data_IF_153879553517
#
_entry.id   IF_153879553517
#
_cell.length_a   1.000
_cell.length_b   1.000
_cell.length_c   1.000
_cell.angle_alpha   90.00
_cell.angle_beta   90.00
_cell.angle_gamma   90.00
#
_symmetry.space_group_name_H-M   'P 1'
#
loop_
_entity.id
_entity.type
_entity.pdbx_description
1 polymer ?
#
# COMPACT_ATOMS: atom_id res chain seq x y z
N UNK A 1 -73.45 -0.06 43.28
CA UNK A 1 -73.00 -1.09 43.79
C UNK A 1 -71.77 -1.09 43.82
N UNK A 2 -71.15 -0.97 44.79
CA UNK A 2 -71.00 -1.11 45.78
C UNK A 2 -69.37 -1.65 46.57
N UNK A 3 -68.90 -1.54 47.77
CA UNK A 3 -67.32 -1.68 47.85
C UNK A 3 -67.06 -3.00 48.36
N UNK A 4 -65.68 -3.39 48.41
CA UNK A 4 -65.51 -3.60 49.31
C UNK A 4 -63.86 -4.03 49.85
N UNK A 5 -63.32 -2.71 51.06
CA UNK A 5 -62.16 -3.19 51.58
C UNK A 5 -62.19 -4.19 52.31
N UNK A 6 -61.62 -5.22 53.09
CA UNK A 6 -61.32 -6.29 54.10
C UNK A 6 -59.71 -6.76 54.41
N UNK A 7 -59.07 -5.84 55.09
CA UNK A 7 -58.31 -5.97 56.02
C UNK A 7 -58.67 -7.17 57.23
N UNK A 8 -57.75 -7.62 57.35
CA UNK A 8 -57.34 -8.66 58.73
C UNK A 8 -56.77 -9.93 58.61
N UNK A 9 -55.56 -9.77 59.76
CA UNK A 9 -54.96 -11.58 59.58
C UNK A 9 -53.23 -11.09 59.76
N UNK A 10 -53.31 -10.79 60.97
CA UNK A 10 -51.90 -10.84 62.53
C UNK A 10 -51.32 -12.24 62.44
N UNK A 11 -50.25 -12.51 62.20
CA UNK A 11 -49.62 -13.38 62.25
C UNK A 11 -47.69 -13.23 62.45
N UNK A 12 -47.39 -13.03 64.13
CA UNK A 12 -46.14 -13.05 64.08
C UNK A 12 -45.53 -13.76 63.90
N UNK A 13 -44.68 -14.11 63.30
CA UNK A 13 -43.48 -15.53 63.40
C UNK A 13 -41.89 -14.82 63.53
N UNK A 14 -41.12 -14.99 64.77
CA UNK A 14 -39.91 -14.18 64.38
C UNK A 14 -39.17 -15.26 64.48
N UNK A 15 -38.21 -15.67 62.99
CA UNK A 15 -37.24 -17.03 63.36
C UNK A 15 -35.74 -16.23 62.41
N UNK A 16 -35.24 -17.21 63.28
CA UNK A 16 -33.58 -16.07 62.92
C UNK A 16 -33.38 -16.88 61.97
N UNK A 17 -31.97 -16.06 61.15
CA UNK A 17 -30.69 -15.78 60.45
C UNK A 17 -30.52 -17.54 59.65
N UNK A 18 -30.66 -17.27 58.20
CA UNK A 18 -29.70 -17.78 57.40
C UNK A 18 -28.91 -16.67 56.58
N UNK A 19 -27.65 -16.10 56.18
CA UNK A 19 -27.12 -15.63 55.62
C UNK A 19 -26.76 -16.24 54.09
N UNK A 20 -27.80 -16.81 53.02
CA UNK A 20 -26.92 -17.54 51.55
C UNK A 20 -26.59 -16.14 50.62
N UNK A 21 -25.29 -16.06 50.91
CA UNK A 21 -25.02 -14.94 49.90
C UNK A 21 -25.18 -15.29 48.58
N UNK A 22 -25.78 -14.77 47.76
CA UNK A 22 -26.28 -14.65 46.03
C UNK A 22 -25.02 -14.21 45.11
N UNK A 23 -24.00 -15.19 45.12
CA UNK A 23 -23.15 -15.52 44.59
C UNK A 23 -23.51 -14.65 42.98
N UNK A 24 -23.87 -13.07 42.85
CA UNK A 24 -23.71 -12.29 41.61
C UNK A 24 -22.61 -12.75 40.48
N UNK A 25 -23.01 -13.67 39.46
CA UNK A 25 -22.46 -13.90 38.32
C UNK A 25 -22.25 -12.33 37.47
N UNK A 26 -21.75 -11.97 37.71
CA UNK A 26 -21.28 -10.91 36.98
C UNK A 26 -20.72 -10.96 35.95
N UNK A 27 -21.75 -11.04 35.26
CA UNK A 27 -21.76 -11.24 33.58
C UNK A 27 -20.43 -10.06 33.14
N UNK A 28 -19.41 -10.60 32.91
CA UNK A 28 -18.46 -9.59 32.01
C UNK A 28 -19.05 -9.71 30.66
N UNK A 29 -20.21 -8.20 30.62
CA UNK A 29 -19.57 -8.32 29.32
C UNK A 29 -17.99 -7.95 29.06
N UNK A 30 -17.55 -8.80 27.61
CA UNK A 30 -16.33 -8.70 26.95
C UNK A 30 -16.69 -7.06 26.85
N UNK A 31 -15.70 -6.29 27.26
CA UNK A 31 -15.47 -4.80 26.26
C UNK A 31 -14.33 -5.31 25.21
N UNK A 32 -15.01 -5.70 24.25
CA UNK A 32 -14.15 -5.49 22.72
C UNK A 32 -14.21 -4.17 22.65
N UNK A 33 -12.27 -3.99 23.15
CA UNK A 33 -11.31 -2.90 23.09
C UNK A 33 -11.32 -3.03 21.70
N UNK A 34 -11.83 -1.79 20.81
CA UNK A 34 -11.03 -0.85 19.76
C UNK A 34 -11.88 0.42 19.57
N UNK A 35 -11.00 1.46 20.04
CA UNK A 35 -11.41 2.89 20.34
C UNK A 35 -11.54 3.25 18.70
N UNK A 36 -13.13 2.70 17.95
CA UNK A 36 -13.63 3.75 17.16
C UNK A 36 -13.47 5.12 17.46
N UNK A 37 -12.95 6.43 16.68
CA UNK A 37 -12.25 7.22 17.44
C UNK A 37 -13.70 8.74 16.49
N UNK A 38 -14.41 7.93 15.60
CA UNK A 38 -15.45 8.11 14.62
C UNK A 38 -16.26 7.10 14.76
N UNK A 39 -17.78 7.17 14.24
CA UNK A 39 -18.76 6.44 13.94
C UNK A 39 -19.16 6.97 12.74
N UNK A 40 -19.80 5.85 11.65
CA UNK A 40 -20.32 6.05 10.78
C UNK A 40 -21.32 7.40 10.64
N UNK A 41 -21.01 8.20 9.72
CA UNK A 41 -21.68 9.65 9.31
C UNK A 41 -22.08 9.97 8.44
N UNK A 42 -22.82 11.46 8.37
CA UNK A 42 -23.28 11.84 6.87
C UNK A 42 -21.71 12.34 6.81
N UNK A 43 -21.77 12.58 5.37
CA UNK A 43 -20.26 13.20 4.62
C UNK A 43 -19.84 14.45 5.17
N UNK A 44 -21.09 15.15 4.87
CA UNK A 44 -20.89 16.58 4.99
C UNK A 44 -21.06 16.96 7.06
N UNK A 45 -21.21 16.05 7.75
CA UNK A 45 -21.08 16.35 8.62
C UNK A 45 -19.53 15.83 9.31
N UNK A 46 -18.69 15.01 8.56
CA UNK A 46 -17.52 14.35 8.72
C UNK A 46 -16.76 15.88 8.02
N UNK A 47 -17.17 16.34 6.94
CA UNK A 47 -16.59 17.46 6.35
C UNK A 47 -16.22 18.58 7.05
N UNK A 48 -17.24 18.85 7.50
CA UNK A 48 -17.69 20.13 8.67
C UNK A 48 -16.73 19.91 10.14
N UNK A 49 -16.01 18.69 10.45
CA UNK A 49 -15.09 18.57 10.86
C UNK A 49 -13.44 19.14 10.39
N UNK A 50 -13.09 18.95 9.66
CA UNK A 50 -12.10 19.29 8.96
C UNK A 50 -11.72 20.99 9.04
N UNK A 51 -10.62 21.39 8.98
CA UNK A 51 -10.46 22.80 9.11
C UNK A 51 -9.70 22.92 7.95
N UNK A 52 -10.04 24.31 7.73
CA UNK A 52 -9.90 24.86 6.40
C UNK A 52 -8.66 25.76 6.95
N UNK A 53 -7.96 25.75 6.13
CA UNK A 53 -6.08 26.13 6.47
C UNK A 53 -5.56 26.62 5.06
N UNK A 54 -4.82 27.52 4.88
CA UNK A 54 -3.74 27.76 3.86
C UNK A 54 -2.56 26.52 3.67
N UNK A 55 -2.39 26.09 2.39
CA UNK A 55 -1.73 24.82 2.53
C UNK A 55 -0.05 25.85 3.12
N UNK A 56 0.56 24.76 3.07
CA UNK A 56 2.30 24.76 3.88
C UNK A 56 3.05 24.09 2.68
N UNK A 57 3.71 25.32 1.84
CA UNK A 57 4.10 24.11 0.36
C UNK A 57 5.61 24.08 0.48
N UNK A 58 6.40 24.75 1.65
CA UNK A 58 7.72 24.68 1.51
C UNK A 58 8.23 23.58 2.36
N UNK A 59 9.59 23.04 2.14
CA UNK A 59 10.23 22.32 2.95
C UNK A 59 9.97 20.73 3.19
N UNK A 60 9.36 20.61 1.87
CA UNK A 60 8.46 19.24 1.16
C UNK A 60 9.77 18.38 0.55
N UNK A 61 10.16 17.47 0.88
CA UNK A 61 10.87 16.10 0.64
C UNK A 61 10.38 15.06 0.95
N UNK A 62 10.16 14.18 -0.67
CA UNK A 62 9.29 13.33 -0.43
C UNK A 62 10.38 11.63 0.72
N UNK A 63 11.77 11.89 0.71
CA UNK A 63 12.14 11.15 1.55
C UNK A 63 11.73 11.66 3.55
N UNK A 64 11.27 12.56 3.36
CA UNK A 64 10.99 12.87 4.82
C UNK A 64 9.53 11.33 5.19
N UNK A 65 8.68 11.08 4.17
CA UNK A 65 8.08 10.46 4.47
C UNK A 65 8.20 8.69 4.44
N UNK A 66 8.95 8.09 4.94
CA UNK A 66 9.75 7.02 5.12
C UNK A 66 8.53 5.90 4.59
N UNK A 67 8.80 5.36 3.42
CA UNK A 67 7.57 4.31 2.79
C UNK A 67 8.51 2.98 2.29
N UNK A 68 7.33 2.41 2.67
CA UNK A 68 7.40 0.74 2.07
C UNK A 68 8.70 0.38 2.81
N UNK A 69 7.93 0.34 4.08
CA UNK A 69 8.10 -0.55 5.59
C UNK A 69 7.45 -2.00 6.11
N UNK A 70 8.20 -2.79 6.54
CA UNK A 70 7.54 -3.95 7.07
C UNK A 70 7.68 -3.28 8.41
N UNK A 71 6.50 -2.76 8.55
CA UNK A 71 5.69 -2.65 9.83
C UNK A 71 5.91 -3.59 11.32
N UNK A 72 4.88 -4.74 10.46
CA UNK A 72 4.38 -5.67 11.12
C UNK A 72 5.95 -7.05 11.74
N UNK A 73 6.79 -7.14 10.76
CA UNK A 73 8.15 -7.66 10.99
C UNK A 73 7.80 -8.96 10.21
N UNK A 74 6.83 -9.19 9.23
CA UNK A 74 6.38 -10.49 8.54
C UNK A 74 7.26 -10.83 7.34
N UNK A 75 8.08 -9.66 6.68
CA UNK A 75 8.82 -9.56 5.79
C UNK A 75 8.61 -8.82 4.40
N UNK A 76 7.19 -8.79 4.74
CA UNK A 76 6.68 -8.19 3.15
C UNK A 76 6.63 -6.22 3.61
N UNK A 77 6.98 -5.78 2.95
CA UNK A 77 6.66 -3.91 2.90
C UNK A 77 5.67 -3.86 2.41
N UNK A 78 5.09 -2.54 3.24
CA UNK A 78 3.49 -2.18 2.86
C UNK A 78 3.54 -2.14 1.14
N UNK A 79 4.08 -1.37 0.59
CA UNK A 79 3.55 -1.70 -1.05
C UNK A 79 3.60 -3.23 -1.07
N UNK A 80 3.85 -3.98 -1.06
CA UNK A 80 3.76 -5.80 -0.90
C UNK A 80 2.66 -6.16 -0.61
N UNK A 81 2.37 -5.49 0.78
CA UNK A 81 1.13 -5.86 1.34
C UNK A 81 -0.29 -5.13 0.71
N UNK A 82 -0.12 -4.33 0.15
CA UNK A 82 -1.11 -3.31 -0.46
C UNK A 82 -1.63 -4.40 -2.04
N UNK A 83 -0.22 -4.87 -2.80
CA UNK A 83 -0.45 -5.41 -3.71
C UNK A 83 -1.20 -6.74 -3.71
N UNK A 84 -0.84 -7.37 -2.36
CA UNK A 84 -1.58 -8.81 -2.32
C UNK A 84 -3.20 -8.68 -1.56
N UNK A 85 -3.15 -7.52 -0.85
CA UNK A 85 -4.73 -7.38 -0.36
C UNK A 85 -5.29 -7.18 -1.47
N UNK A 86 -4.88 -5.72 -2.71
CA UNK A 86 -5.76 -5.69 -3.55
C UNK A 86 -6.64 -6.67 -4.94
N UNK A 87 -5.30 -7.25 -4.92
CA UNK A 87 -5.06 -8.45 -5.87
C UNK A 87 -6.60 -9.11 -5.94
N UNK A 88 -7.35 -9.46 -7.00
CA UNK A 88 -8.65 -9.84 -7.04
C UNK A 88 -7.89 -11.33 -7.15
N UNK A 89 -7.54 -12.37 -7.95
CA UNK A 89 -7.12 -13.37 -7.65
C UNK A 89 -5.96 -13.25 -6.92
N UNK A 90 -5.79 -14.75 -6.44
CA UNK A 90 -4.80 -15.34 -5.07
C UNK A 90 -3.49 -14.63 -6.10
N UNK A 91 -1.95 -13.62 -5.59
CA UNK A 91 -1.11 -13.04 -6.07
C UNK A 91 -0.35 -14.35 -5.94
N UNK A 92 0.74 -14.08 -6.75
CA UNK A 92 1.60 -15.17 -7.21
C UNK A 92 2.51 -14.29 -6.16
N UNK A 93 3.54 -15.00 -4.91
CA UNK A 93 4.49 -13.71 -3.76
C UNK A 93 5.86 -15.05 -4.31
N UNK A 94 6.54 -14.04 -4.55
CA UNK A 94 8.41 -14.63 -3.92
C UNK A 94 8.34 -14.88 -2.56
N UNK A 95 9.23 -15.89 -2.17
CA UNK A 95 9.12 -16.30 -0.86
C UNK A 95 10.20 -15.38 -0.43
N UNK A 96 11.42 -14.90 -1.07
CA UNK A 96 12.06 -13.62 -0.51
C UNK A 96 10.86 -12.44 -0.11
N UNK A 97 11.07 -11.79 1.32
CA UNK A 97 10.22 -10.91 1.16
C UNK A 97 9.06 -10.24 0.67
N UNK A 98 8.13 -11.15 0.41
CA UNK A 98 7.30 -11.40 -0.16
C UNK A 98 6.69 -10.21 -1.02
N UNK A 99 8.20 -10.64 -2.44
CA UNK A 99 7.71 -9.95 -3.87
C UNK A 99 6.32 -10.40 -4.27
N UNK A 100 5.77 -9.74 -4.52
CA UNK A 100 4.42 -9.73 -5.42
C UNK A 100 4.70 -10.07 -7.11
N UNK A 101 4.79 -11.35 -7.29
CA UNK A 101 5.63 -11.28 -8.37
C UNK A 101 4.39 -10.81 -9.51
N UNK A 102 2.84 -11.44 -9.64
CA UNK A 102 1.83 -11.67 -10.37
C UNK A 102 0.63 -11.67 -9.32
N UNK A 103 -0.47 -10.92 -10.14
CA UNK A 103 -1.83 -10.69 -9.60
C UNK A 103 -2.16 -10.22 -10.65
N UNK A 104 -4.25 -9.92 -10.37
CA UNK A 104 -4.96 -9.47 -11.25
C UNK A 104 -5.38 -8.53 -9.96
N UNK A 105 -5.43 -6.88 -10.57
CA UNK A 105 -5.34 -5.78 -9.93
C UNK A 105 -7.57 -5.05 -11.02
N UNK A 106 -7.75 -4.17 -9.76
CA UNK A 106 -8.86 -3.45 -11.23
C UNK A 106 -8.54 -1.92 -10.16
N UNK A 107 -8.14 -1.12 -11.20
CA UNK A 107 -7.82 0.46 -10.46
C UNK A 107 -9.55 1.26 -10.84
N UNK A 108 -9.65 1.19 -9.18
CA UNK A 108 -10.87 2.26 -9.02
C UNK A 108 -10.96 3.51 -9.75
N UNK A 109 -9.69 4.14 -10.14
CA UNK A 109 -9.75 5.83 -10.72
C UNK A 109 -10.12 5.80 -12.21
N UNK A 110 -9.75 4.58 -12.77
CA UNK A 110 -10.22 4.46 -14.36
C UNK A 110 -11.11 3.28 -15.16
N UNK A 111 -11.43 1.95 -13.70
CA UNK A 111 -12.11 1.33 -14.38
C UNK A 111 -11.37 0.20 -15.06
N UNK A 112 -10.19 0.38 -14.90
CA UNK A 112 -9.22 -0.64 -15.81
C UNK A 112 -8.75 -2.10 -14.95
N UNK A 113 -9.07 -3.39 -15.98
CA UNK A 113 -8.22 -4.64 -14.86
C UNK A 113 -7.11 -4.78 -15.06
N UNK A 114 -5.97 -4.84 -14.18
CA UNK A 114 -4.23 -4.74 -14.82
C UNK A 114 -4.31 -5.87 -14.17
N UNK A 115 -2.88 -6.70 -14.47
CA UNK A 115 -2.80 -7.83 -14.50
C UNK A 115 -0.75 -7.47 -14.47
N UNK A 116 -0.51 -7.03 -15.12
CA UNK A 116 0.90 -6.43 -15.06
C UNK A 116 0.99 -5.72 -13.58
N UNK A 117 2.72 -5.82 -12.78
CA UNK A 117 2.74 -5.37 -12.09
C UNK A 117 3.08 -4.17 -12.14
N UNK A 118 4.00 -3.79 -13.36
CA UNK A 118 4.45 -2.86 -13.81
C UNK A 118 3.43 -1.45 -13.88
N UNK A 119 2.34 -1.99 -14.59
CA UNK A 119 1.20 -0.99 -14.61
C UNK A 119 0.44 -0.53 -13.70
N UNK A 120 0.90 -1.11 -12.04
CA UNK A 120 -0.01 -1.01 -11.11
C UNK A 120 0.97 -0.17 -10.13
N UNK A 121 0.78 1.04 -9.27
CA UNK A 121 0.56 1.44 -8.57
C UNK A 121 0.36 1.48 -7.40
N UNK A 122 1.01 1.77 -5.92
CA UNK A 122 0.15 1.69 -5.13
C UNK A 122 0.29 3.87 -4.57
N UNK A 123 -1.31 4.47 -4.80
CA UNK A 123 -1.81 5.22 -4.45
C UNK A 123 -1.45 5.66 -3.16
N UNK A 124 -1.05 7.10 -2.57
CA UNK A 124 -1.58 7.45 -1.04
C UNK A 124 -2.81 8.29 -1.85
N UNK A 125 -4.25 7.58 -1.41
CA UNK A 125 -5.69 8.64 -1.52
C UNK A 125 -5.37 9.64 -1.46
N UNK A 126 -5.04 10.27 -0.35
CA UNK A 126 -4.08 11.67 0.21
C UNK A 126 -2.40 11.78 0.10
N UNK A 127 -1.78 12.47 -0.86
CA UNK A 127 -0.83 12.19 -1.62
C UNK A 127 -0.03 12.85 -0.43
N UNK A 128 1.50 12.47 -0.42
CA UNK A 128 2.23 12.25 0.62
C UNK A 128 2.61 13.66 0.62
N UNK A 129 3.12 14.67 -0.69
CA UNK A 129 2.75 16.21 -0.11
C UNK A 129 1.54 16.70 -0.38
N UNK A 130 0.69 16.52 -0.51
CA UNK A 130 -0.92 17.02 0.08
C UNK A 130 -0.95 16.82 1.17
N UNK A 131 -0.78 15.89 2.19
CA UNK A 131 -0.72 15.38 3.65
C UNK A 131 0.48 16.80 4.19
N UNK A 132 1.20 16.78 3.49
CA UNK A 132 2.57 17.76 4.18
C UNK A 132 2.19 19.14 3.72
N UNK A 133 1.54 19.60 2.79
CA UNK A 133 0.69 21.06 2.65
C UNK A 133 -0.25 21.16 3.48
N UNK A 134 -0.80 20.01 3.68
CA UNK A 134 -2.40 20.12 5.03
C UNK A 134 -2.16 20.00 6.10
N UNK A 135 -0.44 20.24 6.63
CA UNK A 135 -0.24 19.78 7.99
C UNK A 135 0.75 18.83 8.37
N UNK A 136 0.78 17.91 7.95
CA UNK A 136 1.93 16.91 8.15
C UNK A 136 3.49 17.59 7.74
N UNK A 137 3.80 18.63 7.69
CA UNK A 137 4.77 19.55 8.02
C UNK A 137 5.52 19.25 8.98
N UNK A 138 4.58 19.83 9.98
CA UNK A 138 4.30 19.51 11.72
C UNK A 138 4.95 18.40 12.87
N UNK A 139 4.59 17.47 11.57
CA UNK A 139 4.87 15.82 12.31
C UNK A 139 6.02 15.38 12.74
N UNK A 140 6.31 15.05 13.52
CA UNK A 140 7.23 13.74 13.50
C UNK A 140 7.29 12.88 12.90
N UNK A 141 9.10 12.50 12.21
CA UNK A 141 9.10 11.63 11.61
C UNK A 141 8.51 9.99 11.49
N UNK A 142 8.33 9.72 13.02
CA UNK A 142 7.38 8.50 13.38
C UNK A 142 6.07 8.64 12.71
N UNK A 143 5.08 9.99 13.09
CA UNK A 143 4.20 9.95 12.36
C UNK A 143 4.07 10.19 10.97
N UNK A 144 5.18 11.25 10.14
CA UNK A 144 4.94 10.51 8.81
C UNK A 144 5.55 9.23 8.23
N UNK A 145 6.11 8.15 8.63
CA UNK A 145 6.43 7.34 8.26
C UNK A 145 5.24 6.14 8.94
N UNK A 146 4.45 6.86 9.88
CA UNK A 146 3.24 6.12 9.92
C UNK A 146 2.22 6.52 9.16
N UNK A 147 2.05 7.56 8.88
CA UNK A 147 0.98 7.95 7.23
C UNK A 147 1.22 6.86 6.12
N UNK A 148 2.81 7.40 5.93
CA UNK A 148 3.11 6.68 4.36
C UNK A 148 2.74 4.82 4.59
N UNK A 149 2.71 4.12 5.39
CA UNK A 149 2.29 3.24 5.45
C UNK A 149 1.42 2.63 6.23
N UNK A 150 -0.11 3.24 6.23
CA UNK A 150 -0.86 2.95 6.86
C UNK A 150 -1.66 1.83 6.76
N UNK A 151 -1.55 0.79 6.61
CA UNK A 151 -2.62 -0.41 6.48
C UNK A 151 -3.95 -0.42 7.49
N UNK A 152 -4.35 0.34 8.59
CA UNK A 152 -4.79 -0.12 9.50
C UNK A 152 -6.30 0.75 9.20
N UNK A 153 -6.62 1.61 7.76
CA UNK A 153 -7.34 1.52 7.18
C UNK A 153 -7.57 1.35 5.82
N UNK A 154 -8.38 0.67 5.06
CA UNK A 154 -8.19 0.23 3.82
C UNK A 154 -8.53 1.67 2.48
N UNK A 155 -9.17 2.77 3.14
CA UNK A 155 -8.80 4.36 2.47
C UNK A 155 -7.52 4.69 2.18
N UNK A 156 -6.63 4.64 2.90
CA UNK A 156 -5.22 5.26 2.90
C UNK A 156 -4.40 5.11 1.22
N UNK A 157 -4.28 3.76 1.31
CA UNK A 157 -3.39 3.39 0.56
C UNK A 157 -4.46 2.28 -0.83
N UNK A 158 -4.38 2.26 -1.99
CA UNK A 158 -4.83 1.75 -3.07
C UNK A 158 -3.98 1.17 -4.46
N UNK A 159 -4.57 0.16 -4.59
CA UNK A 159 -3.97 -0.46 -6.45
C UNK A 159 -4.59 0.54 -7.05
N UNK A 160 -3.94 1.26 -7.87
CA UNK A 160 -4.17 1.70 -9.69
C UNK A 160 -3.36 1.71 -10.40
N UNK A 161 -3.60 2.41 -11.77
CA UNK A 161 -3.05 2.40 -12.79
C UNK A 161 -2.26 3.31 -12.58
N UNK A 162 -0.78 2.97 -13.02
CA UNK A 162 0.57 4.01 -13.25
C UNK A 162 0.34 5.27 -13.58
N UNK A 163 -0.06 5.39 -15.12
CA UNK A 163 -0.37 6.36 -15.56
C UNK A 163 -1.61 7.91 -15.17
N UNK A 164 -2.64 7.21 -14.38
CA UNK A 164 -3.57 7.96 -13.80
C UNK A 164 -3.21 8.48 -12.32
N UNK A 165 -2.36 7.56 -11.52
CA UNK A 165 -1.80 7.86 -10.61
C UNK A 165 -0.48 9.19 -10.59
N UNK A 166 -0.02 9.22 -11.81
CA UNK A 166 1.25 10.31 -12.56
C UNK A 166 0.12 11.60 -12.56
N UNK A 167 -0.96 11.39 -13.73
CA UNK A 167 -2.00 12.45 -13.63
C UNK A 167 -2.86 12.77 -12.35
N UNK A 168 -2.55 12.15 -11.34
CA UNK A 168 -2.91 12.81 -10.18
C UNK A 168 -2.33 13.86 -9.47
N UNK A 169 -0.79 13.03 -9.28
CA UNK A 169 0.23 13.70 -9.03
C UNK A 169 -0.04 13.93 -7.02
N UNK A 170 0.31 14.88 -7.60
CA UNK A 170 -0.02 15.48 -5.44
C UNK A 170 -1.36 16.74 -5.44
N UNK A 171 -1.73 16.52 -6.52
CA UNK A 171 -3.60 17.67 -7.03
C UNK A 171 -4.32 16.85 -5.58
N UNK A 172 -5.35 17.85 -5.27
CA UNK A 172 -6.22 17.84 -4.54
C UNK A 172 -7.40 17.68 -5.37
N UNK A 173 -8.79 17.36 -4.74
CA UNK A 173 -9.84 17.60 -5.37
C UNK A 173 -10.27 18.25 -5.97
N UNK A 174 -9.92 19.70 -6.00
CA UNK A 174 -9.98 20.41 -6.48
C UNK A 174 -9.72 21.48 -8.08
N UNK A 175 -8.22 20.24 -7.69
CA UNK A 175 -7.98 20.15 -9.01
C UNK A 175 -7.53 18.80 -10.12
N UNK A 176 -8.12 17.48 -9.25
CA UNK A 176 -8.42 16.65 -10.29
C UNK A 176 -9.32 15.71 -9.19
N UNK A 177 -9.67 15.23 -10.28
CA UNK A 177 -10.86 14.17 -9.71
C UNK A 177 -10.72 12.34 -10.57
N UNK A 178 -10.89 11.34 -9.87
CA UNK A 178 -10.93 10.13 -11.05
C UNK A 178 -11.51 10.23 -12.48
N UNK A 179 -10.84 9.62 -13.26
CA UNK A 179 -11.39 9.77 -14.58
C UNK A 179 -12.94 8.94 -14.94
N UNK A 180 -13.21 7.37 -13.64
CA UNK A 180 -14.35 7.40 -14.04
C UNK A 180 -15.21 7.79 -12.58
N UNK A 181 -16.37 8.53 -13.09
CA UNK A 181 -17.52 9.17 -12.58
C UNK A 181 -17.67 7.89 -11.40
N UNK A 182 -17.82 7.31 -11.61
CA UNK A 182 -18.99 5.86 -10.85
C UNK A 182 -18.00 6.07 -9.78
N UNK A 183 -16.62 6.09 -9.90
CA UNK A 183 -16.04 6.22 -7.93
C UNK A 183 -15.63 7.75 -7.77
N UNK A 184 -16.39 8.89 -7.72
CA UNK A 184 -16.34 9.55 -7.23
C UNK A 184 -16.80 10.15 -5.82
N UNK A 185 -17.76 9.31 -5.72
CA UNK A 185 -18.50 9.34 -4.04
C UNK A 185 -17.61 8.49 -2.99
N UNK A 186 -17.02 7.51 -3.53
CA UNK A 186 -15.95 6.59 -2.83
C UNK A 186 -14.81 7.42 -1.96
N UNK A 187 -14.28 7.67 -4.01
CA UNK A 187 -13.25 8.80 -3.95
C UNK A 187 -13.06 9.97 -2.50
N UNK A 188 -14.29 10.44 -2.55
CA UNK A 188 -14.33 11.67 -1.37
C UNK A 188 -14.63 11.55 -0.34
N UNK A 189 -15.47 10.32 -0.10
CA UNK A 189 -15.31 9.88 0.74
C UNK A 189 -14.14 8.78 1.95
N UNK A 190 -13.25 8.94 0.82
CA UNK A 190 -12.17 8.00 1.26
C UNK A 190 -11.27 8.81 1.35
N UNK A 191 -11.52 10.56 0.60
CA UNK A 191 -10.51 11.32 1.14
C UNK A 191 -10.73 12.10 2.14
N UNK A 192 -12.28 12.17 2.71
CA UNK A 192 -12.42 13.36 3.42
C UNK A 192 -12.06 12.33 4.90
N UNK A 193 -12.71 11.17 4.98
CA UNK A 193 -11.71 9.76 5.67
C UNK A 193 -10.72 9.99 6.50
N UNK A 194 -9.55 10.25 5.84
CA UNK A 194 -8.33 10.00 5.64
C UNK A 194 -8.22 11.44 6.13
N UNK A 195 -8.51 12.44 5.44
CA UNK A 195 -8.18 14.34 6.23
C UNK A 195 -8.92 14.37 7.68
N UNK A 196 -10.12 13.64 7.59
CA UNK A 196 -10.24 13.81 9.05
C UNK A 196 -9.41 12.42 10.23
N UNK A 197 -9.07 11.20 9.93
CA UNK A 197 -8.42 10.43 10.62
C UNK A 197 -6.89 11.09 11.22
N UNK A 198 -6.40 11.72 10.46
CA UNK A 198 -4.80 12.14 10.84
C UNK A 198 -4.88 13.45 10.85
N UNK A 199 -5.96 14.53 11.27
CA UNK A 199 -5.94 15.51 11.40
C UNK A 199 -5.46 16.67 11.01
N UNK A 200 -5.81 16.70 9.13
CA UNK A 200 -4.94 17.17 7.73
C UNK A 200 -5.99 17.93 7.95
N UNK A 201 -5.71 19.52 7.32
CA UNK A 201 -6.84 20.58 6.68
C UNK A 201 -6.96 20.58 5.51
N UNK A 202 -8.00 21.09 4.76
CA UNK A 202 -7.77 21.53 3.71
C UNK A 202 -8.01 23.08 3.29
N UNK A 203 -7.58 23.36 1.97
CA UNK A 203 -7.24 24.60 1.60
C UNK A 203 -8.96 25.21 0.74
N UNK A 204 -9.07 26.28 0.59
CA UNK A 204 -10.38 26.67 0.81
C UNK A 204 -11.25 26.62 -0.37
N UNK A 205 -10.16 25.95 -1.67
CA UNK A 205 -10.36 25.83 -3.05
C UNK A 205 -11.14 23.84 -2.94
N UNK A 206 -10.09 23.59 -2.28
CA UNK A 206 -10.41 22.28 -1.74
C UNK A 206 -11.48 21.63 -1.06
N UNK A 207 -11.94 21.81 -0.01
CA UNK A 207 -12.97 21.73 1.11
C UNK A 207 -14.29 22.77 -0.32
N UNK A 208 -14.28 23.39 -0.77
CA UNK A 208 -15.30 24.11 -1.75
C UNK A 208 -15.75 23.58 -3.05
N UNK A 209 -15.09 22.64 -3.40
CA UNK A 209 -14.88 21.63 -4.09
C UNK A 209 -15.83 20.30 -4.02
N UNK A 210 -15.10 20.02 -2.63
CA UNK A 210 -15.88 18.51 -1.93
C UNK A 210 -16.80 19.01 -1.47
N UNK A 211 -17.47 20.38 -0.88
CA UNK A 211 -19.10 20.04 -0.41
C UNK A 211 -19.83 20.53 -1.53
N UNK A 212 -19.29 21.07 -2.50
CA UNK A 212 -20.12 21.35 -3.82
C UNK A 212 -20.80 19.99 -4.66
N UNK A 213 -19.70 18.98 -4.79
CA UNK A 213 -19.76 17.94 -4.92
C UNK A 213 -20.30 17.08 -4.28
N UNK A 214 -20.33 17.15 -2.80
CA UNK A 214 -21.49 16.46 -1.31
C UNK A 214 -23.12 17.06 -1.64
N UNK A 215 -23.20 18.12 -2.13
CA UNK A 215 -24.45 18.97 -2.42
C UNK A 215 -25.33 18.29 -3.75
N UNK A 216 -24.32 17.77 -4.73
CA UNK A 216 -24.81 17.51 -5.99
C UNK A 216 -25.09 15.67 -6.11
N UNK A 217 -23.76 15.47 -6.65
CA UNK A 217 -23.56 14.24 -6.93
C UNK A 217 -23.76 13.13 -5.63
N UNK A 218 -22.81 13.72 -5.13
CA UNK A 218 -22.81 13.07 -3.76
C UNK A 218 -23.40 12.94 -2.56
N UNK A 219 -24.79 13.26 -2.27
CA UNK A 219 -26.20 13.96 -1.23
C UNK A 219 -26.12 13.20 -0.50
N UNK A 220 -26.15 12.05 -0.68
CA UNK A 220 -26.45 10.80 -0.02
C UNK A 220 -25.23 9.84 0.77
N UNK A 221 -24.06 10.56 0.65
CA UNK A 221 -22.82 9.72 0.67
C UNK A 221 -22.57 9.67 2.41
N UNK A 222 -22.99 8.37 3.03
CA UNK A 222 -22.48 7.61 4.25
C UNK A 222 -20.70 7.72 4.53
N UNK A 223 -20.06 8.40 4.95
CA UNK A 223 -18.43 7.19 5.21
C UNK A 223 -19.15 6.06 6.59
N UNK A 224 -18.14 5.41 6.55
CA UNK A 224 -17.90 4.51 7.77
C UNK A 224 -16.65 4.74 8.86
N UNK A 225 -16.93 4.48 9.56
CA UNK A 225 -16.36 4.49 10.99
C UNK A 225 -15.29 3.95 10.79
N UNK A 226 -14.03 4.78 11.75
CA UNK A 226 -12.48 3.79 11.74
C UNK A 226 -12.28 4.47 12.84
N UNK A 227 -11.10 3.33 13.15
CA UNK A 227 -10.14 3.48 14.23
C UNK A 227 -9.43 4.44 14.25
N UNK A 228 -8.85 4.65 15.38
CA UNK A 228 -7.66 6.09 15.50
C UNK A 228 -6.22 5.85 15.14
N UNK A 229 -5.65 6.86 14.36
CA UNK A 229 -4.61 6.40 13.62
C UNK A 229 -3.38 6.05 14.76
N UNK A 230 -2.62 5.36 13.71
CA UNK A 230 -1.72 4.72 14.76
C UNK A 230 -0.59 4.98 15.46
N UNK A 231 -0.48 6.11 15.34
CA UNK A 231 0.32 7.63 16.19
C UNK A 231 -0.44 8.13 16.81
N UNK A 232 -1.71 8.19 17.00
CA UNK A 232 -2.58 8.68 18.20
C UNK A 232 -2.01 8.23 19.90
N UNK A 233 -0.56 8.22 19.86
CA UNK A 233 -0.37 8.64 21.36
C UNK A 233 0.26 9.98 21.52
N UNK A 234 -0.56 11.12 22.02
CA UNK A 234 0.16 12.54 22.18
C UNK A 234 1.10 12.12 22.94
N UNK A 235 2.53 12.71 22.10
CA UNK A 235 3.67 13.70 23.27
C UNK A 235 3.10 14.83 23.18
N UNK A 236 2.73 15.49 24.60
CA UNK A 236 2.24 17.07 24.61
C UNK A 236 3.55 17.76 23.87
N UNK A 237 2.52 18.92 22.78
CA UNK A 237 3.57 19.80 22.30
C UNK A 237 4.01 20.27 23.11
N UNK A 238 5.76 20.23 23.54
CA UNK A 238 6.65 20.87 23.99
C UNK A 238 5.79 22.44 24.08
N UNK A 239 5.47 22.99 25.60
CA UNK A 239 5.45 24.51 25.19
C UNK A 239 6.69 24.97 25.23
N UNK A 240 6.28 26.00 24.21
CA UNK A 240 7.68 27.10 23.53
C UNK A 240 7.76 27.52 24.93
N UNK A 241 9.09 28.16 25.69
CA UNK A 241 9.12 29.10 26.25
C UNK A 241 8.92 30.17 26.04
N UNK A 242 7.58 30.84 26.73
CA UNK A 242 7.00 32.31 26.46
C UNK A 242 8.17 33.34 27.65
N UNK A 243 8.62 33.75 26.31
CA UNK A 243 9.55 34.97 27.27
C UNK A 243 9.24 35.94 27.95
N UNK A 244 8.86 35.78 28.98
CA UNK A 244 8.32 36.98 29.96
C UNK A 244 9.84 37.57 30.54
N UNK A 245 9.87 38.51 30.52
CA UNK A 245 10.62 39.91 30.95
C UNK A 245 10.82 39.37 32.80
N UNK A 246 11.64 39.32 33.58
CA UNK A 246 11.82 39.76 34.95
C UNK A 246 12.32 41.33 35.07
N UNK A 247 10.74 41.94 35.94
CA UNK A 247 11.37 43.06 36.56
C UNK A 247 12.64 42.29 37.80
N UNK A 248 12.66 43.90 38.20
CA UNK A 248 14.00 44.25 39.01
C UNK A 248 13.41 43.70 40.46
N UNK A 249 14.44 43.41 41.46
CA UNK A 249 14.57 43.59 42.14
C UNK A 249 16.25 43.28 43.04
N UNK A 250 16.52 44.12 43.40
CA UNK A 250 18.16 44.45 44.16
C UNK A 250 18.31 43.32 45.35
N UNK A 251 19.64 42.77 44.76
CA UNK A 251 20.10 42.64 46.70
C UNK A 251 21.38 41.75 46.02
N UNK A 252 22.63 43.03 46.26
CA UNK A 252 23.56 42.79 46.90
C UNK A 252 25.35 41.54 46.90
N UNK A 253 26.18 41.58 46.22
CA UNK A 253 27.49 40.84 46.42
C UNK A 253 27.86 39.87 46.45
N UNK A 254 28.31 38.57 46.16
CA UNK A 254 29.66 38.53 46.48
C UNK A 254 30.32 37.95 45.17
N UNK A 255 31.69 38.34 45.22
CA UNK A 255 32.65 37.63 43.82
C UNK A 255 33.55 36.66 44.35
N UNK A 256 33.74 35.89 43.61
CA UNK A 256 34.63 34.70 43.60
C UNK A 256 35.06 34.78 41.74
N UNK A 257 36.00 35.09 41.22
CA UNK A 257 36.83 34.67 40.03
C UNK A 257 36.83 33.60 39.83
N UNK A 258 36.86 32.88 38.60
CA UNK A 258 37.84 32.04 38.17
C UNK A 258 37.85 32.01 36.15
N UNK A 259 38.63 32.44 35.79
CA UNK A 259 39.34 32.13 34.47
C UNK A 259 38.54 31.40 33.57
N UNK A 260 38.19 32.06 32.25
CA UNK A 260 38.49 31.42 30.80
C UNK A 260 39.58 31.04 30.01
N UNK A 261 38.92 29.89 29.45
CA UNK A 261 39.75 29.28 28.45
C UNK A 261 39.48 29.07 27.05
N UNK A 262 39.33 29.88 26.05
CA UNK A 262 39.12 30.09 24.68
C UNK A 262 39.95 27.99 24.19
N UNK A 263 38.79 27.90 23.03
CA UNK A 263 39.44 26.96 21.97
C UNK A 263 39.01 27.21 20.99
N UNK A 264 39.65 27.70 20.05
CA UNK A 264 39.67 28.26 18.55
C UNK A 264 39.88 27.21 17.65
N UNK A 265 38.91 26.31 16.74
CA UNK A 265 39.10 25.48 15.82
C UNK A 265 39.04 26.24 14.26
N UNK A 266 40.62 26.00 13.86
CA UNK A 266 40.94 26.50 12.15
C UNK A 266 40.31 25.15 11.35
N UNK A 267 40.46 25.64 10.21
CA UNK A 267 39.77 24.88 8.77
C UNK A 267 41.22 23.87 8.27
N UNK A 268 40.74 22.80 7.62
CA UNK A 268 41.73 22.82 6.09
C UNK A 268 40.72 21.50 5.61
N UNK A 269 40.59 22.04 4.13
CA UNK A 269 40.88 21.11 3.00
C UNK A 269 41.51 20.00 2.85
N UNK A 270 41.09 19.05 1.54
CA UNK A 270 41.62 18.34 0.54
C UNK A 270 40.17 17.60 -0.28
N UNK A 271 39.82 17.94 -1.60
CA UNK A 271 39.70 16.73 -2.98
C UNK A 271 41.16 16.26 -3.44
N UNK A 272 40.95 15.52 -3.92
CA UNK A 272 40.77 15.32 -5.71
C UNK A 272 39.62 14.85 -6.75
N UNK A 273 39.84 15.12 -7.86
CA UNK A 273 38.63 14.65 -8.93
C UNK A 273 39.90 13.63 -9.85
N UNK A 274 39.30 12.62 -10.63
CA UNK A 274 39.56 12.07 -11.84
C UNK A 274 38.43 12.23 -12.82
N UNK A 275 38.78 12.19 -14.17
CA UNK A 275 38.45 12.88 -15.12
C UNK A 275 37.89 11.31 -16.84
N UNK A 276 37.01 11.88 -17.40
CA UNK A 276 36.53 11.36 -18.77
C UNK A 276 37.06 11.04 -19.52
N UNK A 277 37.25 9.71 -20.48
CA UNK A 277 38.23 10.01 -21.73
C UNK A 277 37.02 9.14 -22.54
N UNK A 278 36.48 9.16 -23.59
CA UNK A 278 35.35 8.72 -24.37
C UNK A 278 36.45 7.93 -25.51
N UNK A 279 35.80 6.83 -26.13
CA UNK A 279 35.95 6.39 -27.69
C UNK A 279 35.22 6.24 -28.31
N UNK A 280 34.99 6.75 -29.40
CA UNK A 280 34.28 6.56 -31.02
C UNK A 280 35.16 5.19 -31.61
N UNK A 281 34.10 4.77 -32.38
CA UNK A 281 34.66 4.37 -34.07
C UNK A 281 33.45 3.25 -34.32
N UNK A 282 32.81 3.17 -35.71
CA UNK A 282 32.41 2.66 -36.32
C UNK A 282 33.20 2.61 -37.85
N UNK A 283 32.56 2.01 -38.83
CA UNK A 283 32.76 0.59 -39.21
C UNK A 283 33.52 0.49 -39.98
N UNK A 284 33.21 -1.25 -40.36
CA UNK A 284 33.68 -1.72 -41.58
C UNK A 284 32.59 -3.15 -42.29
N UNK A 285 32.96 -2.99 -43.92
CA UNK A 285 32.03 -3.61 -44.77
C UNK A 285 32.59 -4.80 -45.41
N UNK A 286 33.02 -5.36 -45.44
CA UNK A 286 33.13 -6.58 -46.79
C UNK A 286 32.28 -7.38 -47.10
N UNK A 287 31.77 -7.20 -48.47
CA UNK A 287 30.98 -7.82 -49.34
C UNK A 287 32.35 -9.03 -49.76
N UNK A 288 31.89 -10.29 -50.15
CA UNK A 288 32.29 -11.06 -51.11
C UNK A 288 31.40 -11.82 -51.50
N UNK A 289 30.30 -12.05 -52.63
CA UNK A 289 30.32 -12.70 -53.78
C UNK A 289 31.24 -13.64 -54.05
N UNK A 290 30.47 -14.85 -54.80
CA UNK A 290 31.02 -15.55 -55.94
C UNK A 290 30.53 -17.21 -55.45
N UNK A 291 29.77 -18.41 -56.18
CA UNK A 291 29.40 -18.22 -57.46
C UNK A 291 28.71 -19.42 -57.56
N UNK A 292 27.31 -20.13 -58.10
CA UNK A 292 26.88 -20.99 -58.90
C UNK A 292 27.72 -22.06 -58.28
N UNK A 293 26.76 -23.42 -58.65
CA UNK A 293 25.57 -24.21 -59.56
C UNK A 293 25.41 -25.55 -58.82
N UNK A 294 24.32 -26.28 -59.83
CA UNK A 294 23.94 -27.41 -59.17
C UNK A 294 23.96 -28.55 -60.07
N UNK A 295 22.86 -29.66 -59.63
CA UNK A 295 22.64 -31.07 -60.29
C UNK A 295 23.35 -32.14 -59.27
N UNK A 296 22.65 -32.95 -59.17
CA UNK A 296 20.74 -33.57 -59.18
C UNK A 296 21.23 -35.01 -58.93
N UNK A 297 20.23 -35.76 -59.02
CA UNK A 297 19.39 -37.04 -59.17
C UNK A 297 19.94 -37.53 -57.64
N UNK A 298 19.41 -38.88 -56.94
CA UNK A 298 18.50 -39.77 -57.50
C UNK A 298 17.78 -40.59 -56.16
N UNK A 299 16.55 -40.47 -56.35
CA UNK A 299 15.39 -41.63 -55.41
C UNK A 299 16.20 -43.09 -55.77
N UNK A 300 15.62 -44.01 -55.03
CA UNK A 300 14.92 -44.87 -54.93
C UNK A 300 13.94 -44.80 -53.62
N UNK A 301 12.17 -45.04 -54.20
CA UNK A 301 11.31 -45.46 -53.23
C UNK A 301 11.33 -46.73 -53.19
N UNK A 302 10.62 -47.81 -52.32
CA UNK A 302 10.38 -49.05 -51.82
C UNK A 302 9.05 -48.61 -50.51
N UNK A 303 7.84 -48.85 -50.95
CA UNK A 303 7.13 -48.95 -50.07
C UNK A 303 6.74 -50.80 -49.83
N UNK A 304 6.37 -50.74 -48.62
CA UNK A 304 5.80 -52.04 -48.21
C UNK A 304 4.82 -51.99 -46.82
N UNK A 305 3.79 -52.24 -47.29
CA UNK A 305 2.28 -52.33 -46.76
C UNK A 305 2.44 -53.12 -45.79
N UNK A 306 2.13 -53.57 -44.07
CA UNK A 306 1.18 -54.39 -43.29
C UNK A 306 1.12 -53.81 -41.97
N UNK A 307 -0.15 -53.74 -42.17
CA UNK A 307 -1.13 -53.82 -40.37
C UNK A 307 -2.06 -55.09 -40.11
N UNK A 308 -1.98 -55.11 -39.31
CA UNK A 308 -2.11 -54.44 -37.86
C UNK A 308 -1.85 -55.32 -36.60
N UNK A 309 -0.91 -54.76 -35.66
CA UNK A 309 -1.57 -56.09 -34.12
C UNK A 309 -1.49 -54.98 -33.21
N UNK A 310 -2.95 -55.43 -32.25
CA UNK A 310 -3.48 -54.58 -31.50
C UNK A 310 -2.58 -55.38 -30.08
N UNK A 311 -1.90 -54.36 -29.14
CA UNK A 311 -1.84 -54.35 -28.02
C UNK A 311 -1.56 -53.09 -27.03
N UNK A 312 -2.54 -53.19 -26.27
CA UNK A 312 -2.81 -51.66 -25.22
C UNK A 312 -1.37 -52.02 -24.53
N UNK A 313 -1.25 -50.86 -24.15
CA UNK A 313 0.35 -50.34 -23.42
C UNK A 313 -0.40 -49.29 -22.79
N UNK A 314 -0.39 -49.39 -20.92
CA UNK A 314 -0.80 -48.46 -20.09
C UNK A 314 0.04 -47.52 -20.24
N UNK A 315 -0.59 -46.12 -19.66
CA UNK A 315 -0.50 -44.75 -19.61
C UNK A 315 0.80 -44.43 -18.97
N UNK A 316 2.09 -44.64 -20.13
CA UNK A 316 3.56 -44.25 -19.86
C UNK A 316 3.53 -42.61 -18.89
N UNK A 317 3.54 -42.35 -17.31
CA UNK A 317 3.91 -41.09 -16.65
C UNK A 317 5.25 -40.69 -17.54
N UNK A 318 5.14 -39.91 -18.45
CA UNK A 318 6.40 -39.30 -18.54
C UNK A 318 6.38 -37.89 -17.57
N UNK A 319 7.52 -39.12 -16.47
CA UNK A 319 8.00 -37.43 -15.69
C UNK A 319 9.21 -36.98 -16.51
N UNK A 320 8.31 -35.75 -17.09
CA UNK A 320 9.76 -34.86 -17.32
C UNK A 320 10.31 -34.21 -16.69
N UNK A 321 11.63 -34.81 -16.35
CA UNK A 321 12.67 -34.48 -15.96
C UNK A 321 13.05 -32.81 -16.85
N UNK A 322 13.13 -31.84 -16.48
CA UNK A 322 13.56 -30.31 -16.32
C UNK A 322 14.63 -30.77 -16.90
N UNK A 323 15.48 -30.60 -17.72
CA UNK A 323 16.52 -30.37 -17.95
C UNK A 323 17.68 -29.55 -17.23
N UNK A 324 18.62 -29.27 -16.79
CA UNK A 324 19.60 -28.19 -16.50
C UNK A 324 19.63 -27.24 -17.35
N UNK A 325 19.37 -25.51 -17.00
CA UNK A 325 19.24 -24.34 -17.33
C UNK A 325 20.20 -24.33 -18.90
N UNK A 326 19.88 -25.03 -19.39
CA UNK A 326 20.84 -24.11 -21.18
C UNK A 326 19.79 -23.09 -21.46
N UNK A 327 20.67 -21.77 -21.53
CA UNK A 327 19.75 -20.45 -21.87
C UNK A 327 18.92 -19.84 -21.30
N UNK A 328 18.48 -19.80 -20.25
CA UNK A 328 17.40 -19.29 -19.35
C UNK A 328 17.79 -17.21 -19.10
N UNK A 329 16.74 -17.11 -20.20
CA UNK A 329 16.85 -15.12 -20.69
C UNK A 329 16.67 -14.70 -19.02
N UNK A 330 17.34 -13.68 -18.41
CA UNK A 330 17.12 -12.61 -17.49
C UNK A 330 15.64 -12.37 -17.44
N UNK A 331 14.81 -12.12 -17.04
CA UNK A 331 13.37 -12.30 -17.16
C UNK A 331 12.82 -11.67 -15.78
N UNK A 332 11.69 -10.94 -15.58
CA UNK A 332 11.45 -10.27 -14.71
C UNK A 332 10.16 -10.97 -14.52
N UNK A 333 10.28 -11.50 -12.98
CA UNK A 333 9.29 -12.32 -12.58
C UNK A 333 7.54 -11.97 -13.13
N UNK A 334 6.55 -12.78 -13.35
CA UNK A 334 5.25 -12.06 -13.50
C UNK A 334 5.03 -11.05 -14.50
N UNK A 335 6.21 -10.63 -14.98
CA UNK A 335 5.79 -9.48 -16.47
C UNK A 335 5.44 -10.98 -17.80
N UNK A 336 4.57 -10.15 -18.64
CA UNK A 336 4.05 -10.73 -20.44
C UNK A 336 5.43 -11.58 -20.29
N UNK A 337 4.90 -12.79 -21.08
CA UNK A 337 5.73 -13.82 -21.64
C UNK A 337 5.67 -14.71 -22.87
N UNK A 338 6.77 -14.69 -24.22
CA UNK A 338 6.34 -15.43 -24.64
C UNK A 338 7.66 -15.98 -25.42
N UNK A 339 7.80 -17.15 -25.82
CA UNK A 339 6.54 -17.88 -25.68
C UNK A 339 6.35 -18.70 -25.25
N UNK A 340 5.03 -19.28 -24.95
CA UNK A 340 4.57 -20.34 -23.89
C UNK A 340 5.36 -21.51 -23.99
N UNK A 341 5.77 -21.83 -22.64
CA UNK A 341 6.59 -22.94 -21.89
C UNK A 341 8.23 -22.74 -22.32
N UNK A 342 8.31 -21.12 -22.79
CA UNK A 342 9.86 -20.91 -21.88
C UNK A 342 10.35 -21.13 -20.72
N UNK A 343 11.17 -21.04 -21.11
CA UNK A 343 12.89 -21.00 -19.54
C UNK A 343 13.19 -19.42 -19.24
N UNK A 344 13.01 -19.15 -17.92
CA UNK A 344 13.73 -18.19 -18.11
C UNK A 344 13.81 -18.15 -16.06
N UNK A 345 15.31 -17.02 -16.58
CA UNK A 345 15.75 -17.41 -14.71
C UNK A 345 15.91 -15.60 -13.97
N UNK A 346 15.47 -15.65 -12.44
CA UNK A 346 15.58 -14.38 -11.93
C UNK A 346 16.21 -15.03 -10.81
N UNK A 347 17.07 -14.08 -10.14
CA UNK A 347 18.08 -14.45 -8.90
C UNK A 347 17.76 -15.50 -8.52
N UNK A 348 18.80 -16.36 -9.74
CA UNK A 348 19.05 -17.83 -9.60
C UNK A 348 17.68 -18.77 -9.37
N UNK A 349 16.39 -18.57 -9.72
CA UNK A 349 15.33 -19.21 -9.61
C UNK A 349 15.03 -19.53 -10.78
N UNK A 350 14.32 -20.66 -11.48
CA UNK A 350 13.80 -20.39 -12.46
C UNK A 350 12.56 -20.41 -13.03
N UNK A 351 12.23 -19.67 -14.02
CA UNK A 351 10.82 -19.36 -14.24
C UNK A 351 9.99 -20.03 -15.54
N UNK A 352 8.71 -20.16 -15.36
CA UNK A 352 8.36 -21.07 -16.98
C UNK A 352 7.86 -19.78 -17.36
N UNK A 353 7.17 -19.76 -18.33
CA UNK A 353 5.98 -18.81 -19.19
C UNK A 353 5.04 -19.77 -19.59
N UNK A 354 4.05 -19.35 -18.79
CA UNK A 354 2.60 -19.79 -18.85
C UNK A 354 1.32 -19.29 -18.63
N UNK A 355 0.22 -19.89 -19.10
CA UNK A 355 -1.07 -19.41 -19.33
C UNK A 355 -1.87 -19.28 -17.86
N UNK A 356 -1.62 -19.69 -17.01
CA UNK A 356 -1.99 -20.06 -15.55
C UNK A 356 -0.69 -20.12 -14.48
N UNK A 357 -1.49 -19.51 -13.25
CA UNK A 357 -0.52 -19.56 -12.31
C UNK A 357 -0.11 -20.98 -11.88
N UNK A 358 0.69 -20.86 -10.73
CA UNK A 358 1.23 -22.28 -10.38
C UNK A 358 -0.02 -23.34 -9.74
N UNK A 359 -1.33 -22.84 -9.07
CA UNK A 359 -2.46 -23.78 -8.77
C UNK A 359 -3.10 -24.21 -10.25
N UNK A 360 -2.75 -23.78 -11.60
CA UNK A 360 -3.65 -23.90 -12.74
C UNK A 360 -4.21 -22.83 -12.92
N UNK A 361 -5.01 -22.17 -12.16
CA UNK A 361 -5.81 -20.78 -12.77
C UNK A 361 -5.50 -20.25 -13.74
N UNK A 362 -5.95 -19.78 -14.79
CA UNK A 362 -5.73 -19.18 -16.12
C UNK A 362 -5.46 -17.55 -15.74
N UNK A 363 -4.51 -16.49 -16.15
CA UNK A 363 -4.44 -15.40 -16.19
C UNK A 363 -5.64 -14.88 -16.63
N UNK A 364 -5.80 -13.44 -16.63
CA UNK A 364 -6.68 -12.54 -17.10
C UNK A 364 -6.33 -12.02 -18.34
N UNK A 365 -7.81 -12.46 -19.26
CA UNK A 365 -6.97 -12.18 -21.10
C UNK A 365 -6.34 -13.21 -21.65
N UNK A 366 -6.01 -14.35 -21.34
CA UNK A 366 -5.22 -15.31 -21.53
C UNK A 366 -4.19 -15.47 -22.18
N UNK A 367 -3.51 -14.25 -21.49
CA UNK A 367 -2.35 -13.85 -21.87
C UNK A 367 -1.08 -14.35 -20.85
N UNK A 368 -0.19 -15.18 -21.16
CA UNK A 368 1.62 -15.68 -20.62
C UNK A 368 2.37 -14.90 -19.75
N UNK A 369 2.84 -15.42 -18.93
CA UNK A 369 3.35 -14.34 -17.97
C UNK A 369 4.37 -15.37 -17.22
N UNK A 370 5.62 -15.14 -16.82
CA UNK A 370 6.95 -16.03 -16.06
C UNK A 370 6.25 -16.01 -14.71
N UNK A 371 6.10 -17.37 -14.33
CA UNK A 371 5.60 -17.59 -12.90
C UNK A 371 6.81 -18.78 -12.79
N UNK A 372 7.35 -18.86 -11.76
CA UNK A 372 7.79 -19.50 -10.89
C UNK A 372 7.86 -21.35 -11.08
N UNK A 373 8.55 -22.16 -11.93
CA UNK A 373 8.43 -23.10 -12.04
C UNK A 373 8.56 -24.13 -11.12
N UNK A 374 7.52 -24.44 -10.59
CA UNK A 374 6.72 -25.70 -9.66
C UNK A 374 7.77 -26.93 -10.28
N UNK A 375 9.09 -27.55 -9.26
CA UNK A 375 8.93 -28.88 -9.52
C UNK A 375 8.34 -29.83 -9.53
#
# INVERSE_FOLDING_TARGET
MNWRIVANGAALVVAISSVAGVAGVAGAAEVSGATQKFVANDAKSVLATIKVENEYKTGYKRSLFIHWSDLDGNGCDTREEVLKRDSISKPQVDPYRCYVVAGDWYSKYDGKNLSDRGDVDIDHVVALKEAWDSGAWSWTESQRKAYANDLTDGRSLIAVTDRVNASKSDKDPSNWMPPLKSYWCTFLGDWISVKARWGLSMDQSEYGQIKNLLASDCSSLTIAGWSAAPVSGSAPATVAPSTTAPSTTTSVTSATTTTALSATVTTATTAPSTTVTTATTAPSTTVTTVTTAPATTTAPSATVTTAPATSATAPVTTVTTVPAAIGAKDISPGSYCAPVDGLGSYKGMTYICSKTNAEGSPYAGGRARWRKATN
#
